data_IF_828061858743
#
_entry.id   IF_828061858743
#
_cell.length_a   1.000
_cell.length_b   1.000
_cell.length_c   1.000
_cell.angle_alpha   90.00
_cell.angle_beta   90.00
_cell.angle_gamma   90.00
#
_symmetry.space_group_name_H-M   'P 1'
#
loop_
_entity.id
_entity.type
_entity.pdbx_description
1 polymer ?
#
# COMPACT_ATOMS: atom_id res chain seq x y z
N UNK A 1 7.99 -31.33 -26.39
CA UNK A 1 8.63 -29.99 -25.79
C UNK A 1 7.22 -29.38 -24.56
N UNK A 2 6.95 -29.55 -23.17
CA UNK A 2 6.09 -29.07 -22.63
C UNK A 2 6.66 -27.51 -22.39
N UNK A 3 5.69 -26.67 -22.76
CA UNK A 3 6.24 -25.17 -22.13
C UNK A 3 5.31 -25.11 -20.79
N UNK A 4 6.12 -24.72 -19.74
CA UNK A 4 5.17 -24.23 -18.42
C UNK A 4 4.48 -23.05 -18.93
N UNK A 5 3.09 -22.63 -19.27
CA UNK A 5 3.05 -21.08 -19.33
C UNK A 5 2.53 -20.76 -17.89
N UNK A 6 3.75 -19.90 -17.67
CA UNK A 6 4.10 -19.32 -16.25
C UNK A 6 2.73 -18.33 -16.34
N UNK A 7 1.50 -18.50 -15.45
CA UNK A 7 0.67 -17.64 -15.09
C UNK A 7 1.27 -16.70 -14.13
N UNK A 8 1.49 -15.30 -15.15
CA UNK A 8 1.90 -14.25 -14.11
C UNK A 8 0.29 -14.25 -13.56
N UNK A 9 0.38 -14.36 -11.85
CA UNK A 9 -0.33 -13.89 -11.01
C UNK A 9 -0.91 -12.50 -10.87
N UNK A 10 -1.45 -11.89 -11.60
CA UNK A 10 -1.89 -10.66 -11.78
C UNK A 10 -2.72 -10.38 -10.16
N UNK A 11 -1.63 -9.99 -9.11
CA UNK A 11 -1.95 -9.57 -8.35
C UNK A 11 -3.32 -8.99 -8.22
N UNK A 12 -4.42 -8.98 -7.37
CA UNK A 12 -5.79 -8.41 -7.66
C UNK A 12 -5.34 -7.41 -7.14
N UNK A 13 -6.06 -6.04 -7.94
CA UNK A 13 -6.28 -4.97 -7.41
C UNK A 13 -7.12 -4.19 -7.18
N UNK A 14 -7.26 -3.59 -6.11
CA UNK A 14 -8.56 -2.45 -5.48
C UNK A 14 -9.03 -1.71 -6.60
N UNK A 15 -10.07 -1.13 -6.44
CA UNK A 15 -10.78 -0.36 -7.39
C UNK A 15 -10.12 1.34 -6.98
N UNK A 16 -8.91 1.94 -7.75
CA UNK A 16 -8.42 2.86 -7.30
C UNK A 16 -9.48 3.60 -8.13
N UNK A 17 -9.74 5.14 -6.59
CA UNK A 17 -10.43 6.18 -7.17
C UNK A 17 -9.99 6.90 -8.50
N UNK A 18 -10.72 7.54 -9.77
CA UNK A 18 -10.36 8.16 -10.70
C UNK A 18 -9.82 9.58 -10.01
N UNK A 19 -8.73 10.21 -10.23
CA UNK A 19 -8.17 11.80 -10.10
C UNK A 19 -7.11 12.06 -9.21
N UNK A 20 -6.96 13.57 -9.02
CA UNK A 20 -6.11 13.62 -7.88
C UNK A 20 -6.51 13.26 -6.63
N UNK A 21 -5.53 12.86 -5.66
CA UNK A 21 -5.22 12.33 -4.04
C UNK A 21 -5.29 13.83 -3.56
N UNK A 22 -6.24 14.54 -3.53
CA UNK A 22 -6.10 15.28 -1.85
C UNK A 22 -5.94 14.98 -0.60
N UNK A 23 -4.47 14.80 -0.44
CA UNK A 23 -4.29 14.29 1.06
C UNK A 23 -3.77 15.27 1.57
N UNK A 24 -3.56 16.01 2.91
CA UNK A 24 -2.99 16.76 3.81
C UNK A 24 -2.10 15.58 4.83
N UNK A 25 -0.92 15.66 4.68
CA UNK A 25 -0.35 14.62 5.72
C UNK A 25 -0.06 15.85 6.49
N UNK A 26 -0.36 15.81 7.74
CA UNK A 26 -0.38 16.31 9.15
C UNK A 26 0.61 15.50 10.05
N UNK A 27 1.70 15.89 10.00
CA UNK A 27 2.62 15.46 11.08
C UNK A 27 2.43 13.68 11.72
N UNK A 28 2.02 12.61 10.56
CA UNK A 28 1.44 11.55 11.10
C UNK A 28 2.12 10.33 11.04
N UNK A 29 1.70 9.43 11.80
CA UNK A 29 2.26 7.95 11.30
C UNK A 29 1.87 7.01 10.23
N UNK A 30 2.71 6.65 9.39
CA UNK A 30 2.50 5.80 8.55
C UNK A 30 1.69 4.65 8.36
N UNK A 31 1.06 4.17 9.51
CA UNK A 31 0.56 3.37 10.01
C UNK A 31 -1.39 4.33 9.39
N UNK A 32 -1.20 5.13 10.35
CA UNK A 32 -2.39 5.87 10.26
C UNK A 32 -2.92 6.79 8.56
N UNK A 33 -1.43 7.15 8.14
CA UNK A 33 -1.81 7.44 6.54
C UNK A 33 -2.03 6.02 5.72
N UNK A 34 -1.97 5.33 6.18
CA UNK A 34 -2.16 3.63 5.27
C UNK A 34 -3.79 3.78 5.52
N UNK A 35 -3.79 3.90 7.27
CA UNK A 35 -5.74 3.65 7.36
C UNK A 35 -6.18 4.59 7.05
N UNK A 36 -6.05 5.78 6.87
CA UNK A 36 -6.70 6.86 6.04
C UNK A 36 -7.48 6.86 5.09
N UNK A 37 -5.96 6.45 4.19
CA UNK A 37 -5.92 6.21 2.91
C UNK A 37 -7.02 4.84 2.59
N UNK A 38 -7.02 3.58 3.01
CA UNK A 38 -7.69 2.97 3.09
C UNK A 38 -9.53 3.41 3.12
N UNK A 39 -9.90 3.97 4.40
CA UNK A 39 -11.24 4.98 4.11
C UNK A 39 -11.51 5.82 3.60
N UNK A 40 -10.80 6.55 2.47
CA UNK A 40 -11.11 7.22 1.63
C UNK A 40 -11.45 6.24 0.13
N UNK A 41 -10.71 5.51 0.09
CA UNK A 41 -11.06 4.20 -0.77
C UNK A 41 -11.90 3.13 -0.41
N UNK A 42 -12.44 3.45 0.50
CA UNK A 42 -13.33 2.42 1.53
C UNK A 42 -12.93 0.61 1.44
N UNK A 43 -11.64 0.61 1.07
CA UNK A 43 -10.49 -0.73 0.97
C UNK A 43 -10.40 -0.43 2.79
N UNK A 44 -10.69 -1.92 3.48
CA UNK A 44 -10.06 -2.22 4.97
C UNK A 44 -8.53 -2.62 4.57
N UNK A 45 -7.89 -1.58 5.73
CA UNK A 45 -6.22 -2.18 5.57
C UNK A 45 -5.83 -2.75 6.64
N UNK A 46 -5.29 -3.63 6.57
CA UNK A 46 -4.47 -4.49 7.28
C UNK A 46 -3.05 -3.99 7.11
N UNK A 47 -2.24 -3.64 8.63
CA UNK A 47 -1.17 -2.85 8.50
C UNK A 47 -0.11 -3.70 9.23
N UNK A 48 0.87 -4.34 9.13
CA UNK A 48 1.62 -5.10 10.18
C UNK A 48 2.44 -4.03 11.56
N UNK A 49 2.36 -4.82 12.38
CA UNK A 49 2.43 -4.00 13.84
C UNK A 49 4.22 -3.28 13.69
N UNK A 50 4.99 -4.12 12.74
CA UNK A 50 6.26 -4.21 12.24
C UNK A 50 6.21 -2.52 11.62
N UNK A 51 5.36 -2.19 10.59
CA UNK A 51 5.50 -0.98 10.26
C UNK A 51 5.81 0.38 11.03
N UNK A 52 6.73 1.05 10.91
CA UNK A 52 7.02 2.18 11.75
C UNK A 52 7.41 3.21 11.02
N UNK A 53 7.19 4.87 11.14
CA UNK A 53 7.76 5.82 10.55
C UNK A 53 6.53 6.67 10.89
N UNK A 54 7.06 7.99 10.15
CA UNK A 54 6.45 9.13 10.16
C UNK A 54 6.34 10.08 9.37
N UNK A 55 5.11 10.78 8.54
CA UNK A 55 5.26 11.24 7.35
C UNK A 55 5.54 12.73 7.55
N UNK A 56 6.48 13.26 7.43
CA UNK A 56 6.48 15.06 7.22
C UNK A 56 4.96 15.57 6.62
N UNK A 57 4.99 16.91 7.67
CA UNK A 57 3.79 17.60 7.03
C UNK A 57 3.71 17.57 5.32
N UNK A 58 2.78 17.58 4.25
CA UNK A 58 3.20 17.96 3.13
C UNK A 58 2.09 17.55 2.10
N UNK A 59 1.82 18.17 0.87
CA UNK A 59 0.58 17.74 0.09
C UNK A 59 0.84 16.75 -1.06
N UNK A 60 0.95 15.23 -0.61
CA UNK A 60 1.27 14.52 -2.12
C UNK A 60 0.92 14.55 -3.35
N UNK A 61 1.26 14.66 -4.27
CA UNK A 61 0.72 15.55 -5.90
C UNK A 61 0.67 13.71 -6.56
N UNK A 62 -0.38 13.46 -6.49
CA UNK A 62 -1.18 12.09 -7.37
C UNK A 62 -1.90 11.74 -7.43
N UNK A 63 -2.01 10.02 -7.63
CA UNK A 63 -3.42 9.78 -7.70
C UNK A 63 -3.02 8.43 -5.88
N UNK A 64 -4.24 7.93 -5.91
CA UNK A 64 -4.28 7.46 -4.47
C UNK A 64 -3.23 6.28 -4.48
N UNK A 65 -3.10 5.55 -5.95
CA UNK A 65 -1.78 4.55 -6.28
C UNK A 65 -0.35 4.49 -5.96
N UNK A 66 -0.15 6.33 -6.32
CA UNK A 66 1.03 6.77 -5.83
C UNK A 66 1.30 7.43 -5.43
N UNK A 67 0.26 7.66 -3.70
CA UNK A 67 0.95 7.66 -2.76
C UNK A 67 0.52 6.52 -1.79
N UNK A 68 0.42 5.67 -2.38
CA UNK A 68 0.12 4.30 -1.56
C UNK A 68 1.92 3.65 -1.86
N UNK A 69 2.32 3.74 -2.90
CA UNK A 69 3.88 3.52 -4.09
C UNK A 69 4.93 4.36 -3.39
N UNK A 70 4.62 5.62 -2.90
CA UNK A 70 5.35 6.44 -2.30
C UNK A 70 6.30 5.89 -0.85
N UNK A 71 5.18 5.80 -0.22
CA UNK A 71 4.80 5.46 1.07
C UNK A 71 5.83 4.42 1.19
N UNK A 72 5.61 3.31 0.29
CA UNK A 72 5.59 1.35 0.49
C UNK A 72 7.39 2.15 -0.36
N UNK A 73 8.06 2.57 -0.86
CA UNK A 73 9.02 2.94 -1.84
C UNK A 73 9.71 3.41 -0.44
N UNK A 74 9.51 4.28 0.06
CA UNK A 74 10.31 5.31 1.41
C UNK A 74 10.55 4.44 2.71
N UNK A 75 9.05 3.95 2.66
CA UNK A 75 9.51 3.05 4.26
C UNK A 75 9.70 1.89 4.27
N UNK A 76 10.20 0.94 2.58
CA UNK A 76 10.38 -0.44 2.50
C UNK A 76 9.74 -1.54 2.74
N UNK A 77 8.18 -1.04 2.17
CA UNK A 77 6.81 -1.47 2.48
C UNK A 77 6.85 -2.86 1.43
N UNK A 78 6.10 -3.74 1.49
CA UNK A 78 5.07 -4.56 0.31
C UNK A 78 3.75 -4.55 0.79
N UNK A 79 2.64 -4.19 -0.35
CA UNK A 79 1.78 -4.75 -0.51
C UNK A 79 1.25 -5.76 -1.19
N UNK A 80 -0.49 -6.21 -0.83
CA UNK A 80 -0.86 -6.67 -1.99
C UNK A 80 -2.56 -6.91 -1.38
N UNK A 81 -3.24 -6.98 -2.26
CA UNK A 81 -4.70 -6.92 -2.04
C UNK A 81 -5.01 -8.28 -1.97
N UNK A 82 -5.89 -8.87 -1.31
CA UNK A 82 -6.60 -10.16 -1.40
C UNK A 82 -7.96 -10.41 -1.62
N UNK A 83 -8.02 -9.35 -2.88
CA UNK A 83 -9.68 -9.32 -3.17
C UNK A 83 -10.64 -8.59 -1.83
N UNK A 84 -10.12 -8.44 -0.90
CA UNK A 84 -10.93 -7.62 0.40
C UNK A 84 -10.56 -6.45 1.06
N UNK A 85 -9.26 -6.94 1.55
CA UNK A 85 -8.15 -6.07 2.51
C UNK A 85 -6.92 -6.00 1.67
N UNK A 86 -6.81 -4.81 1.78
CA UNK A 86 -5.20 -4.52 1.27
C UNK A 86 -4.09 -4.48 2.64
N UNK A 87 -3.67 -5.79 2.44
CA UNK A 87 -2.22 -6.00 3.38
C UNK A 87 -1.18 -5.47 3.15
N UNK A 88 -0.71 -4.86 4.37
CA UNK A 88 0.68 -4.13 4.11
C UNK A 88 1.89 -4.71 4.99
N UNK A 89 2.88 -4.51 5.27
CA UNK A 89 3.81 -5.58 5.94
C UNK A 89 5.52 -5.08 5.38
N UNK A 90 6.03 -5.28 6.04
CA UNK A 90 8.11 -4.64 5.88
C UNK A 90 8.44 -5.47 5.20
N UNK A 91 9.11 -5.58 3.73
CA UNK A 91 9.92 -6.36 3.30
C UNK A 91 10.00 -7.32 3.64
N UNK A 92 11.11 -7.05 5.00
CA UNK A 92 11.86 -8.16 5.52
C UNK A 92 10.63 -8.94 6.19
N UNK A 93 9.69 -8.86 6.71
CA UNK A 93 8.55 -9.89 6.62
C UNK A 93 8.16 -10.85 5.74
N UNK A 94 8.10 -10.70 4.84
CA UNK A 94 8.25 -11.15 3.77
C UNK A 94 9.54 -12.11 3.48
N UNK A 95 10.35 -12.02 3.41
CA UNK A 95 11.76 -12.95 3.26
C UNK A 95 11.59 -13.57 4.71
N UNK A 96 10.70 -13.93 5.57
CA UNK A 96 10.88 -14.37 6.36
C UNK A 96 10.30 -15.89 6.34
N UNK A 97 9.32 -16.00 5.57
CA UNK A 97 8.29 -16.63 4.84
C UNK A 97 8.42 -17.76 3.63
N UNK A 98 9.58 -17.56 3.13
CA UNK A 98 10.34 -18.40 2.00
C UNK A 98 11.31 -19.64 2.07
#
# INVERSE_FOLDING_TARGET
>A
MYGLAVSRADAAEPRWPAGPYKYLTIDQSVTDALVELGRNMRVPMRVSKLVKGRLSAGMPVGTAREFLEEICNRYGLVWHFDGIVMNVATEAEVQTEL
#
